data_IF_374030373746
#
_entry.id   IF_374030373746
#
_cell.length_a   1.000
_cell.length_b   1.000
_cell.length_c   1.000
_cell.angle_alpha   90.00
_cell.angle_beta   90.00
_cell.angle_gamma   90.00
#
_symmetry.space_group_name_H-M   'P 1'
#
loop_
_entity.id
_entity.type
_entity.pdbx_description
1 polymer ?
#
# COMPACT_ATOMS: atom_id res chain seq x y z
N UNK A 1 -2.01 18.11 7.45
CA UNK A 1 -2.36 19.15 6.87
C UNK A 1 -3.86 19.32 7.46
N UNK A 2 -3.83 20.96 7.98
CA UNK A 2 -5.74 21.68 8.29
C UNK A 2 -6.33 21.60 7.17
N UNK A 3 -7.52 20.79 6.30
CA UNK A 3 -8.72 20.58 5.43
C UNK A 3 -9.05 21.99 5.67
N UNK A 4 -9.29 22.68 6.74
CA UNK A 4 -10.36 24.07 6.69
C UNK A 4 -9.55 24.70 6.78
N UNK A 5 -8.39 24.79 6.72
CA UNK A 5 -7.92 26.24 6.21
C UNK A 5 -7.19 26.18 5.07
N UNK A 6 -7.04 25.18 4.40
CA UNK A 6 -7.13 24.36 2.99
C UNK A 6 -8.06 25.57 2.01
N UNK A 7 -9.56 24.36 2.80
CA UNK A 7 -10.54 24.86 1.98
C UNK A 7 -10.90 26.78 1.93
N UNK A 8 -10.12 27.33 2.58
CA UNK A 8 -10.45 28.35 3.20
C UNK A 8 -9.36 29.57 1.87
N UNK A 9 -8.35 28.56 1.92
CA UNK A 9 -7.06 29.65 0.85
C UNK A 9 -7.26 28.74 -0.55
N UNK A 10 -7.72 28.01 -0.49
CA UNK A 10 -8.24 27.40 -1.96
C UNK A 10 -8.02 28.43 -3.06
N UNK A 11 -9.64 29.23 -2.67
CA UNK A 11 -9.75 30.38 -3.78
C UNK A 11 -8.66 31.54 -4.15
N UNK A 12 -7.68 31.52 -3.25
CA UNK A 12 -6.81 32.54 -3.40
C UNK A 12 -5.69 32.04 -4.06
N UNK A 13 -5.80 30.94 -3.63
CA UNK A 13 -4.21 29.41 -4.89
C UNK A 13 -4.36 29.74 -6.07
N UNK A 14 -6.20 29.52 -6.16
CA UNK A 14 -6.84 29.44 -8.00
C UNK A 14 -6.76 30.27 -8.51
N UNK A 15 -7.16 31.85 -7.97
CA UNK A 15 -7.97 32.43 -8.88
C UNK A 15 -7.37 33.07 -9.90
N UNK A 16 -5.82 33.04 -10.47
CA UNK A 16 -5.43 33.57 -11.40
C UNK A 16 -5.38 32.23 -12.30
N UNK A 17 -5.49 30.58 -11.87
CA UNK A 17 -5.71 29.98 -12.74
C UNK A 17 -6.95 28.81 -13.43
N UNK A 18 -8.42 29.84 -12.54
CA UNK A 18 -9.67 29.66 -13.45
C UNK A 18 -10.31 30.32 -14.27
N UNK A 19 -10.61 29.81 -15.53
CA UNK A 19 -11.18 30.56 -16.74
C UNK A 19 -12.33 31.48 -16.21
N UNK A 20 -12.22 32.61 -16.41
CA UNK A 20 -13.76 33.72 -16.14
C UNK A 20 -14.95 33.31 -16.63
N UNK A 21 -15.19 32.66 -17.31
CA UNK A 21 -16.57 32.00 -17.06
C UNK A 21 -16.98 30.90 -16.16
N UNK A 22 -16.48 30.24 -15.73
CA UNK A 22 -16.31 28.88 -14.20
C UNK A 22 -17.06 29.46 -13.15
N UNK A 23 -17.84 29.24 -13.16
CA UNK A 23 -18.12 29.23 -11.75
C UNK A 23 -17.93 28.98 -10.35
N UNK A 24 -17.19 27.77 -10.73
CA UNK A 24 -16.80 26.64 -9.55
C UNK A 24 -15.68 25.86 -9.87
N UNK A 25 -15.05 25.45 -9.15
CA UNK A 25 -13.84 24.66 -9.14
C UNK A 25 -14.05 23.59 -8.27
N UNK A 26 -13.28 22.55 -8.63
CA UNK A 26 -13.46 20.95 -7.70
C UNK A 26 -11.90 20.57 -7.55
N UNK A 27 -11.78 20.25 -6.17
CA UNK A 27 -10.74 19.85 -5.88
C UNK A 27 -10.38 18.36 -4.96
N UNK A 28 -9.64 17.65 -5.32
CA UNK A 28 -9.00 16.86 -4.14
C UNK A 28 -7.95 16.89 -3.27
N UNK A 29 -8.34 16.07 -1.80
CA UNK A 29 -6.92 16.45 -1.13
C UNK A 29 -6.05 15.45 -0.91
N UNK A 30 -4.71 15.20 -0.84
CA UNK A 30 -3.81 13.89 -0.91
C UNK A 30 -3.45 14.64 0.09
N UNK A 31 -3.58 13.60 1.23
CA UNK A 31 -3.24 14.03 2.62
C UNK A 31 -2.80 12.63 3.24
N UNK A 32 -2.55 12.16 4.31
CA UNK A 32 -2.29 11.23 5.44
C UNK A 32 -3.86 10.29 5.67
N UNK A 33 -4.67 10.98 5.18
CA UNK A 33 -6.70 9.96 5.32
C UNK A 33 -6.54 9.44 3.84
N UNK A 34 -7.73 8.16 4.42
CA UNK A 34 -8.07 7.86 2.65
C UNK A 34 -8.99 8.84 1.73
N UNK A 35 -9.09 8.20 0.92
CA UNK A 35 -10.11 9.28 -0.27
C UNK A 35 -11.28 8.25 -0.32
N UNK A 36 -12.38 8.74 0.14
CA UNK A 36 -14.02 8.30 0.45
C UNK A 36 -14.41 8.28 -0.86
N UNK A 37 -14.87 6.86 -1.52
CA UNK A 37 -16.31 6.76 -1.98
C UNK A 37 -17.57 7.74 -1.95
N UNK A 38 -18.34 7.82 -2.69
CA UNK A 38 -19.91 8.37 -2.66
C UNK A 38 -20.61 7.58 -1.24
N UNK A 39 -20.31 6.37 -1.67
CA UNK A 39 -20.91 4.91 -0.58
C UNK A 39 -20.00 4.92 0.43
N UNK A 40 -18.77 5.61 0.81
CA UNK A 40 -17.90 5.51 2.07
C UNK A 40 -16.96 4.57 1.83
N UNK A 41 -16.50 3.82 0.99
CA UNK A 41 -15.66 3.04 0.87
C UNK A 41 -14.37 4.09 0.65
N UNK A 42 -13.19 2.65 1.54
CA UNK A 42 -12.06 4.09 0.71
C UNK A 42 -11.58 3.72 -0.97
N UNK A 43 -11.01 4.82 -1.87
CA UNK A 43 -10.53 4.73 -3.10
C UNK A 43 -9.02 4.88 -2.91
N UNK A 44 -8.71 4.07 -3.81
CA UNK A 44 -7.09 4.08 -3.96
C UNK A 44 -7.12 4.74 -5.37
N UNK A 45 -6.16 6.36 -4.94
CA UNK A 45 -5.94 6.96 -6.41
C UNK A 45 -5.69 6.83 -7.44
N UNK A 46 -5.50 7.45 -8.57
CA UNK A 46 -5.11 7.25 -9.56
C UNK A 46 -3.96 8.17 -9.88
N UNK A 47 -2.91 7.63 -10.27
CA UNK A 47 -1.54 8.71 -10.97
C UNK A 47 -2.26 9.67 -11.52
N UNK A 48 -2.08 10.97 -11.54
CA UNK A 48 -2.18 12.05 -12.48
C UNK A 48 -0.56 13.13 -12.69
N UNK A 49 -1.13 13.68 -14.16
CA UNK A 49 -0.29 14.81 -14.34
C UNK A 49 -0.92 16.06 -14.47
N UNK A 50 0.10 17.16 -13.87
CA UNK A 50 -0.69 18.21 -13.76
C UNK A 50 0.68 19.34 -13.63
N UNK A 51 0.21 20.88 -13.77
CA UNK A 51 1.50 21.95 -13.49
C UNK A 51 0.55 22.60 -11.89
N UNK A 52 2.05 22.42 -11.55
CA UNK A 52 2.17 23.25 -9.49
C UNK A 52 1.77 24.48 -10.20
N UNK A 53 0.50 25.05 -9.38
CA UNK A 53 0.10 26.56 -9.31
C UNK A 53 0.46 27.34 -8.11
N UNK A 54 0.30 26.37 -7.18
CA UNK A 54 0.88 27.17 -5.63
C UNK A 54 1.73 25.91 -5.24
N UNK A 55 2.96 26.84 -4.35
CA UNK A 55 3.95 25.66 -3.38
C UNK A 55 4.07 26.29 -2.16
N UNK A 56 3.07 25.73 -1.13
CA UNK A 56 3.51 26.87 0.19
C UNK A 56 3.79 25.59 1.19
N UNK A 57 3.94 26.01 2.35
CA UNK A 57 4.48 25.31 3.97
C UNK A 57 3.11 24.29 3.95
N UNK A 58 1.80 24.91 3.43
CA UNK A 58 0.51 24.43 4.03
C UNK A 58 0.80 23.50 2.77
N UNK A 59 0.70 23.47 1.84
CA UNK A 59 0.15 22.93 0.32
C UNK A 59 0.87 22.89 -0.97
N UNK A 60 0.65 22.30 -1.59
CA UNK A 60 0.88 22.05 -2.67
C UNK A 60 0.03 21.73 -3.38
N UNK A 61 -0.30 22.42 -4.58
CA UNK A 61 -1.68 22.64 -5.34
C UNK A 61 -1.04 22.35 -6.85
N UNK A 62 -1.70 21.25 -7.38
CA UNK A 62 -1.39 21.30 -8.85
C UNK A 62 -2.74 21.26 -10.25
N UNK A 63 -2.64 22.00 -10.88
CA UNK A 63 -3.42 22.23 -11.76
C UNK A 63 -3.91 21.02 -12.90
N UNK A 64 -4.66 20.14 -12.66
CA UNK A 64 -5.01 19.02 -13.91
C UNK A 64 -5.79 19.34 -15.19
N UNK A 65 -6.83 20.04 -14.70
CA UNK A 65 -8.16 20.77 -15.76
C UNK A 65 -8.29 21.90 -15.67
N UNK A 66 -8.82 23.06 -16.66
CA UNK A 66 -9.26 24.21 -16.11
C UNK A 66 -10.23 24.51 -15.24
N UNK A 67 -10.49 24.17 -14.23
CA UNK A 67 -11.69 23.87 -13.13
C UNK A 67 -10.88 23.05 -11.93
N UNK A 68 -10.43 21.80 -12.47
CA UNK A 68 -9.90 20.98 -11.23
C UNK A 68 -8.51 20.76 -10.78
N UNK A 69 -8.42 20.45 -9.56
CA UNK A 69 -7.07 20.66 -9.09
C UNK A 69 -7.05 19.54 -8.25
N UNK A 70 -5.50 19.27 -7.48
CA UNK A 70 -4.91 18.70 -6.79
C UNK A 70 -4.39 19.03 -5.63
N UNK A 71 -4.27 19.23 -4.58
CA UNK A 71 -3.87 19.63 -3.11
C UNK A 71 -3.11 18.34 -2.62
N UNK A 72 -1.77 18.31 -2.58
CA UNK A 72 -0.66 17.42 -1.75
C UNK A 72 0.23 18.28 -0.46
N UNK A 73 -0.38 17.40 0.65
CA UNK A 73 0.72 17.85 1.71
C UNK A 73 1.74 17.92 1.45
N UNK A 74 2.38 18.91 1.76
CA UNK A 74 3.53 19.07 1.51
C UNK A 74 5.18 17.88 2.17
N UNK A 75 4.28 17.48 3.20
CA UNK A 75 5.37 16.91 4.20
C UNK A 75 4.98 15.58 3.92
N UNK A 76 4.27 15.11 3.08
CA UNK A 76 4.09 13.63 2.48
C UNK A 76 4.80 13.58 1.03
N UNK A 77 5.01 14.44 0.10
CA UNK A 77 5.74 14.26 -1.06
C UNK A 77 7.13 13.78 -1.05
N UNK A 78 7.98 12.97 -2.19
CA UNK A 78 9.31 12.84 -1.84
C UNK A 78 10.31 13.97 -2.71
N UNK A 79 9.41 14.76 -3.05
CA UNK A 79 10.10 16.22 -3.54
C UNK A 79 9.28 17.26 -3.87
N UNK A 80 9.15 18.34 -3.31
CA UNK A 80 8.71 19.77 -3.09
C UNK A 80 9.01 20.58 -4.94
N UNK A 81 8.20 20.75 -5.48
CA UNK A 81 7.91 21.05 -6.99
C UNK A 81 8.04 22.71 -6.95
N UNK A 82 8.71 23.15 -7.90
CA UNK A 82 8.61 25.00 -7.83
C UNK A 82 7.38 24.95 -8.91
N UNK A 83 6.63 26.44 -8.37
CA UNK A 83 5.97 26.92 -8.95
C UNK A 83 5.79 26.81 -10.45
N UNK A 84 4.80 26.43 -11.24
CA UNK A 84 4.95 26.55 -12.73
C UNK A 84 5.65 25.22 -13.09
N UNK A 85 6.20 24.40 -12.46
CA UNK A 85 6.81 23.19 -12.88
C UNK A 85 5.59 21.87 -13.08
N UNK A 86 5.57 21.36 -14.27
CA UNK A 86 4.58 19.98 -14.51
C UNK A 86 5.13 18.68 -13.66
N UNK A 87 4.68 18.52 -13.49
CA UNK A 87 4.57 17.64 -12.23
C UNK A 87 3.66 15.72 -12.84
N UNK A 88 4.51 14.72 -12.63
CA UNK A 88 3.49 13.54 -12.28
C UNK A 88 3.74 13.65 -11.06
N UNK A 89 2.55 13.40 -10.46
CA UNK A 89 2.30 12.59 -9.33
C UNK A 89 1.45 10.91 -9.10
N UNK A 90 1.95 10.16 -8.50
CA UNK A 90 1.89 9.17 -7.82
C UNK A 90 1.50 9.00 -6.23
N UNK A 91 -0.12 9.26 -6.32
CA UNK A 91 -0.29 8.81 -4.57
C UNK A 91 -0.46 7.42 -4.05
N UNK A 92 -0.25 6.95 -2.70
CA UNK A 92 0.15 5.57 -2.42
C UNK A 92 -1.51 4.88 -2.97
N UNK A 93 -1.41 3.43 -3.36
CA UNK A 93 -2.55 3.11 -3.63
C UNK A 93 -1.94 1.23 -3.21
N UNK A 94 -3.46 0.45 -2.25
CA UNK A 94 -3.01 -0.63 -2.18
C UNK A 94 -2.82 -1.50 -3.31
N UNK A 95 -1.63 -2.50 -2.99
CA UNK A 95 -1.23 -3.47 -4.11
C UNK A 95 -1.08 -4.88 -3.52
N UNK A 96 -1.22 -6.03 -4.60
CA UNK A 96 -1.15 -7.41 -4.30
C UNK A 96 0.17 -8.05 -4.55
N UNK A 97 0.26 -8.70 -4.18
CA UNK A 97 1.59 -9.77 -4.00
C UNK A 97 2.39 -9.57 -5.49
N UNK A 98 1.46 -9.83 -6.67
CA UNK A 98 1.79 -9.92 -7.66
C UNK A 98 1.83 -8.15 -8.44
N UNK A 99 2.09 -7.27 -7.57
CA UNK A 99 2.71 -5.90 -8.21
C UNK A 99 1.63 -5.19 -8.83
N UNK A 100 0.30 -5.94 -9.01
CA UNK A 100 -0.95 -5.07 -9.23
C UNK A 100 -1.70 -4.03 -8.31
N UNK A 101 -2.33 -3.71 -8.51
CA UNK A 101 -2.89 -2.82 -8.02
C UNK A 101 -4.55 -3.95 -7.31
N UNK A 102 -5.02 -3.19 -5.78
CA UNK A 102 -5.69 -3.63 -5.24
C UNK A 102 -7.08 -4.15 -5.63
N UNK A 103 -7.50 -2.55 -6.35
CA UNK A 103 -9.11 -2.17 -7.24
C UNK A 103 -8.37 -2.98 -8.50
N UNK A 104 -7.50 -4.09 -9.42
CA UNK A 104 -7.30 -4.35 -10.63
C UNK A 104 -8.50 -5.48 -10.50
N UNK A 105 -9.50 -5.71 -11.67
CA UNK A 105 -10.29 -6.58 -11.45
C UNK A 105 -10.01 -7.67 -11.70
N UNK A 106 -10.29 -9.03 -10.94
CA UNK A 106 -10.07 -10.20 -11.42
C UNK A 106 -10.83 -11.00 -12.52
N UNK A 107 -9.78 -12.06 -13.53
CA UNK A 107 -10.75 -12.19 -14.64
C UNK A 107 -10.54 -13.71 -14.63
N UNK A 108 -12.20 -14.48 -14.74
CA UNK A 108 -11.69 -16.03 -14.53
C UNK A 108 -12.61 -16.52 -15.57
N UNK A 109 -11.82 -17.46 -16.10
CA UNK A 109 -12.57 -18.22 -17.39
C UNK A 109 -13.02 -19.29 -16.41
N UNK A 110 -14.46 -19.63 -16.77
CA UNK A 110 -15.45 -20.78 -16.46
C UNK A 110 -15.81 -21.49 -17.62
N UNK A 111 -16.16 -22.39 -17.38
CA UNK A 111 -16.60 -23.50 -18.80
C UNK A 111 -18.40 -23.52 -17.84
N UNK A 112 -18.93 -23.47 -18.95
CA UNK A 112 -20.13 -23.98 -18.58
C UNK A 112 -20.77 -26.12 -18.91
N UNK A 113 -21.60 -25.98 -18.41
CA UNK A 113 -22.06 -27.59 -18.47
C UNK A 113 -21.39 -28.01 -19.76
N UNK A 114 -21.72 -27.15 -21.06
CA UNK A 114 -21.63 -27.60 -22.18
C UNK A 114 -20.62 -27.47 -22.88
N UNK A 115 -19.07 -27.09 -21.96
CA UNK A 115 -18.26 -26.92 -22.36
C UNK A 115 -17.82 -25.41 -23.24
N UNK A 116 -18.32 -24.51 -23.03
CA UNK A 116 -18.39 -23.27 -23.43
C UNK A 116 -17.70 -22.75 -22.08
N UNK A 117 -16.48 -22.04 -22.66
CA UNK A 117 -15.57 -20.92 -21.99
C UNK A 117 -16.29 -19.50 -21.94
N UNK A 118 -16.80 -19.03 -20.71
CA UNK A 118 -17.04 -17.84 -20.45
C UNK A 118 -16.19 -17.02 -19.35
N UNK A 119 -16.26 -15.49 -19.60
CA UNK A 119 -15.26 -14.94 -18.81
C UNK A 119 -15.83 -13.88 -17.73
N UNK A 120 -15.74 -13.88 -16.28
CA UNK A 120 -16.39 -13.12 -15.12
C UNK A 120 -15.25 -12.75 -14.71
N UNK A 121 -15.83 -11.04 -15.35
CA UNK A 121 -14.82 -9.87 -14.54
C UNK A 121 -15.27 -9.59 -13.08
N UNK A 122 -14.60 -10.01 -11.96
CA UNK A 122 -14.99 -9.64 -10.49
C UNK A 122 -14.70 -8.14 -10.14
N UNK A 123 -15.34 -7.06 -10.09
CA UNK A 123 -15.16 -5.86 -9.19
C UNK A 123 -15.63 -6.00 -7.70
N UNK A 124 -14.19 -6.11 -7.20
CA UNK A 124 -14.45 -5.90 -5.61
C UNK A 124 -14.45 -4.17 -5.03
N UNK A 125 -15.30 -3.68 -4.64
CA UNK A 125 -16.08 -2.51 -3.73
C UNK A 125 -14.88 -2.38 -2.71
N UNK A 126 -14.13 -1.53 -2.26
CA UNK A 126 -13.85 -1.46 -1.11
C UNK A 126 -12.00 -1.59 -0.53
N UNK A 127 -11.81 -2.73 -2.00
CA UNK A 127 -10.34 -3.27 -2.09
C UNK A 127 -10.89 -5.27 -1.78
N UNK A 128 -10.26 -5.69 -2.59
CA UNK A 128 -9.93 -7.33 -2.33
C UNK A 128 -8.79 -7.20 -1.55
N UNK A 129 -8.95 -8.30 -0.53
CA UNK A 129 -7.13 -8.71 0.28
C UNK A 129 -6.38 -8.72 -0.71
N UNK A 130 -5.28 -8.78 -0.35
CA UNK A 130 -3.90 -9.14 -1.43
C UNK A 130 -3.87 -10.68 -0.45
N UNK A 131 -4.09 -11.19 -1.24
CA UNK A 131 -4.17 -13.00 -1.03
C UNK A 131 -3.00 -13.47 -0.99
N UNK A 132 -2.27 -14.71 0.26
CA UNK A 132 -0.84 -14.88 0.75
C UNK A 132 -0.57 -15.74 -0.65
N UNK A 133 0.66 -15.78 -1.24
CA UNK A 133 1.08 -16.50 -2.09
C UNK A 133 1.62 -18.02 -2.11
N UNK A 134 0.73 -18.40 -0.79
CA UNK A 134 0.62 -19.89 -0.34
C UNK A 134 -0.53 -20.67 -0.71
N UNK A 135 0.05 -22.07 -1.11
CA UNK A 135 -1.25 -22.88 -1.29
C UNK A 135 -2.70 -22.98 -0.17
N UNK A 136 -3.86 -23.30 -0.49
CA UNK A 136 -4.70 -23.54 0.67
C UNK A 136 -4.37 -24.74 1.73
N UNK A 137 -4.19 -24.40 2.73
CA UNK A 137 -3.45 -25.32 3.76
C UNK A 137 -4.61 -26.59 4.29
N UNK A 138 -4.33 -27.30 5.12
CA UNK A 138 -4.82 -28.77 5.68
C UNK A 138 -4.97 -28.23 6.64
N UNK A 139 -4.12 -27.75 7.57
CA UNK A 139 -4.26 -27.48 8.90
C UNK A 139 -4.99 -26.48 9.25
N UNK A 140 -5.93 -26.73 10.17
CA UNK A 140 -7.35 -25.34 10.09
C UNK A 140 -6.73 -23.96 11.21
N UNK A 141 -5.84 -24.02 11.92
CA UNK A 141 -4.65 -23.23 12.37
C UNK A 141 -4.25 -22.38 11.83
N UNK A 142 -3.42 -22.93 11.10
CA UNK A 142 -2.89 -22.36 9.40
C UNK A 142 -3.86 -21.52 8.72
N UNK A 143 -5.00 -22.16 8.17
CA UNK A 143 -5.65 -21.63 7.60
C UNK A 143 -6.83 -20.46 8.62
N UNK A 144 -6.89 -20.22 9.84
CA UNK A 144 -7.11 -19.19 10.52
C UNK A 144 -6.16 -17.81 10.62
N UNK A 145 -4.87 -18.49 10.52
CA UNK A 145 -3.93 -17.18 10.59
C UNK A 145 -3.79 -16.34 9.11
N UNK A 146 -4.19 -17.60 8.08
CA UNK A 146 -3.81 -16.81 6.70
C UNK A 146 -5.18 -16.01 6.28
N UNK A 147 -6.38 -16.80 6.65
CA UNK A 147 -7.48 -15.66 6.85
C UNK A 147 -7.33 -14.77 7.56
N UNK A 148 -6.94 -14.32 8.99
CA UNK A 148 -7.03 -13.43 9.82
C UNK A 148 -6.00 -12.12 9.23
N UNK A 149 -4.82 -12.73 8.42
CA UNK A 149 -3.91 -11.79 7.65
C UNK A 149 -4.57 -11.25 6.47
N UNK A 150 -5.56 -11.83 5.95
CA UNK A 150 -5.94 -11.48 4.77
C UNK A 150 -6.99 -10.61 5.31
N UNK A 151 -8.13 -10.87 5.79
CA UNK A 151 -9.26 -10.15 6.69
C UNK A 151 -9.31 -9.23 7.37
N UNK A 152 -8.17 -9.00 8.37
CA UNK A 152 -7.83 -7.87 9.28
C UNK A 152 -7.79 -6.60 8.99
N UNK A 153 -8.01 -5.96 8.81
CA UNK A 153 -7.82 -4.81 9.06
C UNK A 153 -6.05 -3.83 9.40
N UNK A 154 -4.99 -3.51 9.03
CA UNK A 154 -4.10 -3.19 9.92
C UNK A 154 -4.82 -1.53 10.47
N UNK A 155 -3.15 -1.55 11.15
CA UNK A 155 -3.77 -0.44 12.43
C UNK A 155 -4.53 0.78 12.07
N UNK A 156 -3.85 1.56 10.75
CA UNK A 156 -4.70 2.78 9.79
C UNK A 156 -5.71 2.23 9.67
N UNK A 157 -6.25 1.01 9.78
CA UNK A 157 -7.79 1.10 9.16
C UNK A 157 -8.53 1.68 7.85
N UNK A 158 -7.37 1.37 7.31
CA UNK A 158 -7.36 1.38 5.42
C UNK A 158 -6.73 0.35 4.43
N UNK A 159 -5.69 -0.01 5.12
CA UNK A 159 -4.75 -1.51 4.72
C UNK A 159 -5.44 -2.69 5.11
N UNK A 160 -5.36 -3.73 4.98
CA UNK A 160 -5.66 -4.83 5.34
C UNK A 160 -4.01 -5.31 5.78
N UNK A 161 -3.90 -6.05 6.60
CA UNK A 161 -2.42 -6.65 7.02
C UNK A 161 -1.31 -7.28 6.18
N UNK A 162 -2.12 -7.51 5.17
CA UNK A 162 -1.68 -8.56 4.00
C UNK A 162 -1.08 -7.23 3.25
N UNK A 163 -2.10 -5.83 3.00
CA UNK A 163 -1.69 -4.86 2.58
C UNK A 163 -0.42 -4.03 2.97
N UNK A 164 -0.40 -3.81 4.62
CA UNK A 164 1.27 -3.65 5.14
C UNK A 164 2.24 -4.93 4.53
N UNK A 165 1.90 -6.02 4.49
CA UNK A 165 3.19 -7.01 4.12
C UNK A 165 3.76 -6.74 3.01
N UNK A 166 2.80 -6.46 1.79
CA UNK A 166 3.29 -5.93 0.57
C UNK A 166 4.10 -4.56 0.44
N UNK A 167 3.59 -3.74 1.51
CA UNK A 167 4.46 -2.19 1.99
C UNK A 167 6.15 -2.46 2.39
N UNK A 168 5.58 -3.68 3.10
CA UNK A 168 6.87 -4.08 3.45
C UNK A 168 8.05 -4.61 2.74
N UNK A 169 7.61 -4.77 1.56
CA UNK A 169 8.26 -5.31 0.69
C UNK A 169 8.26 -7.27 0.76
N UNK A 170 7.45 -7.66 1.55
CA UNK A 170 7.19 -9.24 2.05
C UNK A 170 7.43 -10.09 0.78
N UNK A 171 8.07 -10.95 1.09
CA UNK A 171 8.55 -11.81 -0.63
C UNK A 171 9.29 -13.27 0.51
N UNK A 172 9.56 -13.97 -0.48
CA UNK A 172 9.79 -15.46 -0.42
C UNK A 172 9.59 -16.26 0.88
N UNK A 173 8.10 -16.56 0.73
CA UNK A 173 7.35 -17.10 1.45
C UNK A 173 7.47 -18.65 1.74
N UNK A 174 7.24 -19.06 3.14
CA UNK A 174 7.51 -20.41 3.07
C UNK A 174 6.42 -20.55 4.43
N UNK A 175 5.67 -21.67 4.58
CA UNK A 175 4.79 -22.30 5.96
C UNK A 175 4.74 -23.88 6.33
N UNK A 176 4.22 -24.16 7.21
CA UNK A 176 4.43 -25.30 8.43
C UNK A 176 3.05 -25.58 8.01
N UNK A 177 2.75 -26.65 7.64
CA UNK A 177 1.13 -26.96 7.40
C UNK A 177 1.05 -28.17 8.02
N UNK A 178 0.97 -28.33 9.69
CA UNK A 178 1.22 -29.95 9.97
C UNK A 178 -0.12 -30.19 9.72
N UNK A 179 0.23 -31.73 9.98
CA UNK A 179 -1.06 -32.76 10.52
C UNK A 179 -1.79 -32.53 11.80
N UNK A 180 -3.07 -32.43 12.07
CA UNK A 180 -3.49 -32.46 13.63
C UNK A 180 -2.91 -33.08 14.63
N UNK A 181 -2.09 -34.05 14.06
CA UNK A 181 -1.68 -34.65 15.11
C UNK A 181 -0.01 -34.56 15.72
N UNK A 182 -0.02 -33.79 15.02
CA UNK A 182 1.26 -33.03 15.11
C UNK A 182 1.60 -31.41 15.36
N UNK A 183 0.74 -30.78 15.37
CA UNK A 183 0.63 -29.26 15.64
C UNK A 183 1.23 -28.94 17.34
N UNK A 184 1.70 -29.82 17.91
CA UNK A 184 2.88 -29.03 19.36
C UNK A 184 4.15 -29.73 18.39
N UNK A 185 4.03 -30.54 17.78
CA UNK A 185 5.90 -30.57 17.82
C UNK A 185 6.40 -29.78 16.49
N UNK A 186 5.46 -29.69 15.56
CA UNK A 186 5.48 -28.54 14.50
C UNK A 186 4.30 -27.53 14.36
N UNK A 187 4.76 -26.67 15.09
CA UNK A 187 3.40 -25.80 15.02
C UNK A 187 3.57 -24.75 13.37
N UNK A 188 2.05 -24.82 13.56
CA UNK A 188 1.62 -23.93 12.31
C UNK A 188 2.16 -22.82 12.31
N UNK A 189 3.03 -22.32 10.63
CA UNK A 189 4.17 -21.07 10.83
C UNK A 189 3.62 -20.67 9.33
N UNK A 190 3.55 -19.26 9.63
CA UNK A 190 4.46 -18.50 7.73
C UNK A 190 5.66 -17.66 8.18
N UNK A 191 6.57 -17.73 7.44
CA UNK A 191 7.84 -16.79 6.94
C UNK A 191 7.66 -16.14 5.85
N UNK A 192 8.42 -14.97 5.75
CA UNK A 192 8.46 -14.35 4.63
C UNK A 192 9.84 -13.39 5.01
N UNK A 193 10.40 -12.31 4.32
CA UNK A 193 11.56 -11.69 3.90
C UNK A 193 10.96 -10.47 4.17
N UNK A 194 11.59 -9.16 4.58
CA UNK A 194 10.76 -7.86 4.34
C UNK A 194 12.10 -7.27 4.65
N UNK A 195 12.22 -5.96 4.13
CA UNK A 195 12.83 -5.05 3.37
C UNK A 195 12.37 -3.80 4.13
N UNK A 196 12.80 -3.06 4.92
CA UNK A 196 11.65 -2.10 5.56
C UNK A 196 13.12 -0.74 6.36
N UNK A 197 13.16 0.39 6.46
CA UNK A 197 13.63 1.10 7.37
C UNK A 197 13.63 0.87 8.88
N UNK A 198 12.76 -0.52 9.41
CA UNK A 198 12.82 -0.48 10.67
C UNK A 198 13.08 -1.90 10.42
N UNK A 199 13.04 -2.85 9.95
CA UNK A 199 13.34 -4.23 9.63
C UNK A 199 14.00 -5.11 8.39
N UNK A 200 15.06 -5.42 8.48
CA UNK A 200 15.72 -5.99 7.47
C UNK A 200 16.11 -7.53 7.46
N UNK A 201 15.28 -8.49 7.16
CA UNK A 201 15.12 -10.53 7.58
C UNK A 201 13.89 -10.74 7.09
N UNK A 202 13.89 -12.27 8.17
CA UNK A 202 12.88 -12.74 7.68
C UNK A 202 12.17 -12.42 9.21
N UNK A 203 10.72 -12.59 8.88
CA UNK A 203 9.96 -12.73 10.12
C UNK A 203 9.37 -14.48 9.59
N UNK A 204 8.74 -14.50 11.29
CA UNK A 204 8.08 -15.85 11.28
C UNK A 204 6.87 -15.17 12.05
N UNK A 205 5.58 -15.85 11.69
CA UNK A 205 4.15 -15.60 12.39
C UNK A 205 3.98 -17.62 12.67
N UNK A 206 4.35 -17.52 14.50
CA UNK A 206 4.35 -19.34 14.47
C UNK A 206 2.83 -19.43 15.78
N UNK A 207 1.82 -20.46 15.41
CA UNK A 207 0.84 -20.28 16.39
C UNK A 207 1.25 -20.83 17.90
N UNK A 208 1.42 -20.26 18.59
CA UNK A 208 1.70 -21.29 19.93
C UNK A 208 0.22 -21.98 20.34
N UNK A 209 0.06 -23.02 20.65
CA UNK A 209 -1.03 -23.98 20.55
C UNK A 209 -0.89 -24.27 22.49
N UNK A 210 -0.13 -23.78 23.37
CA UNK A 210 0.29 -24.07 24.62
C UNK A 210 -0.75 -22.37 25.30
N UNK A 211 -0.11 -21.19 24.94
CA UNK A 211 -0.59 -20.13 25.04
C UNK A 211 -2.06 -19.57 24.03
N UNK A 212 -2.48 -20.33 23.21
CA UNK A 212 -3.44 -19.97 22.32
C UNK A 212 -2.89 -18.56 22.16
N UNK A 213 -2.10 -18.46 21.20
CA UNK A 213 -1.42 -17.35 20.61
C UNK A 213 -0.74 -17.27 19.50
N UNK A 214 0.06 -16.36 18.88
CA UNK A 214 0.99 -16.05 18.09
C UNK A 214 2.05 -15.55 18.54
N UNK A 215 3.44 -16.38 18.06
CA UNK A 215 4.32 -15.28 18.54
C UNK A 215 5.08 -14.98 16.84
N UNK A 216 5.72 -13.47 17.23
CA UNK A 216 6.50 -13.10 15.71
C UNK A 216 7.72 -13.19 16.73
N UNK A 217 8.77 -13.66 15.53
CA UNK A 217 10.03 -14.07 15.41
C UNK A 217 10.66 -12.77 14.33
N UNK A 218 11.44 -12.14 14.68
CA UNK A 218 12.65 -11.36 13.81
C UNK A 218 13.75 -12.34 13.57
N UNK A 219 14.23 -12.81 12.62
CA UNK A 219 15.50 -13.30 12.10
C UNK A 219 16.16 -12.38 11.26
N UNK A 220 17.51 -12.30 11.20
CA UNK A 220 18.18 -11.82 10.53
C UNK A 220 19.45 -12.73 9.67
N UNK A 221 19.65 -12.43 8.29
CA UNK A 221 20.91 -13.73 8.39
C UNK A 221 21.92 -12.62 8.25
N UNK A 222 23.16 -13.54 8.55
CA UNK A 222 24.58 -13.10 8.81
C UNK A 222 25.32 -14.16 8.10
N UNK A 223 25.71 -14.18 7.07
CA UNK A 223 26.73 -15.26 5.64
C UNK A 223 25.52 -16.32 5.99
N UNK A 224 26.04 -17.62 6.64
CA UNK A 224 25.45 -18.48 6.76
C UNK A 224 24.54 -18.63 8.09
N UNK A 225 24.82 -17.73 8.80
CA UNK A 225 24.02 -18.10 10.34
C UNK A 225 22.47 -17.74 10.51
N UNK A 226 21.71 -18.15 10.64
CA UNK A 226 20.63 -16.88 11.38
C UNK A 226 20.24 -17.07 12.50
N UNK A 227 20.17 -15.45 12.95
CA UNK A 227 20.57 -15.08 14.66
C UNK A 227 19.04 -14.45 14.55
N UNK A 228 18.40 -14.78 15.45
CA UNK A 228 17.15 -14.44 16.24
C UNK A 228 17.27 -13.15 17.02
N UNK A 229 16.72 -11.99 16.25
CA UNK A 229 17.08 -10.58 16.42
C UNK A 229 16.38 -10.30 17.79
N UNK A 230 14.93 -10.84 17.30
CA UNK A 230 13.45 -10.26 18.73
C UNK A 230 12.79 -11.54 18.13
N UNK A 231 11.61 -11.52 19.63
CA UNK A 231 10.73 -12.56 19.35
C UNK A 231 10.02 -11.93 20.64
N UNK A 232 8.52 -11.87 19.84
CA UNK A 232 7.35 -11.61 20.53
C UNK A 232 6.53 -12.91 20.91
N UNK A 233 6.44 -12.88 22.27
CA UNK A 233 5.48 -14.18 22.55
C UNK A 233 4.00 -13.39 23.08
N UNK A 234 2.91 -13.80 22.97
CA UNK A 234 1.65 -13.86 23.67
C UNK A 234 1.08 -13.03 22.79
N UNK A 235 1.42 -12.63 21.18
CA UNK A 235 0.73 -11.96 20.40
C UNK A 235 -0.86 -12.71 20.25
N UNK A 236 -1.73 -12.06 20.87
CA UNK A 236 -3.11 -12.04 20.50
C UNK A 236 -3.62 -11.79 19.29
N UNK A 237 -4.49 -12.59 18.80
CA UNK A 237 -5.05 -12.39 17.36
C UNK A 237 -5.50 -10.74 17.03
N UNK A 238 -6.25 -10.28 17.95
CA UNK A 238 -6.74 -8.64 17.98
C UNK A 238 -5.68 -7.90 17.53
N UNK A 239 -4.04 -8.04 18.29
CA UNK A 239 -3.20 -7.36 18.36
C UNK A 239 -1.92 -8.21 17.24
N UNK A 240 -2.25 -9.18 16.24
CA UNK A 240 -1.27 -9.14 15.11
C UNK A 240 -1.09 -8.21 14.74
N UNK A 241 -1.94 -7.26 14.14
CA UNK A 241 -1.51 -6.24 13.05
C UNK A 241 -1.10 -5.11 13.76
N UNK A 242 -1.29 -4.85 15.06
CA UNK A 242 -0.21 -3.66 15.93
C UNK A 242 0.68 -3.84 15.94
N UNK A 243 1.55 -5.20 16.46
CA UNK A 243 2.64 -6.16 16.61
C UNK A 243 3.73 -5.92 15.08
N UNK A 244 2.96 -6.41 13.95
CA UNK A 244 3.21 -6.51 13.13
C UNK A 244 3.46 -4.73 11.96
N UNK A 245 2.96 -3.60 12.67
CA UNK A 245 2.89 -1.86 12.59
C UNK A 245 4.44 -2.06 12.98
N UNK A 246 4.47 -2.31 14.33
CA UNK A 246 5.44 -1.61 15.37
C UNK A 246 6.99 -2.54 14.64
N UNK A 247 6.78 -3.42 14.32
CA UNK A 247 8.27 -4.12 13.80
C UNK A 247 8.57 -3.93 12.62
N UNK A 248 7.48 -3.85 11.40
CA UNK A 248 7.75 -4.15 9.67
C UNK A 248 7.71 -2.58 8.96
N UNK A 249 6.21 -1.99 9.23
CA UNK A 249 6.03 -1.04 8.82
C UNK A 249 6.38 0.52 8.99
N UNK A 250 7.42 0.98 8.34
CA UNK A 250 7.97 2.28 8.30
C UNK A 250 7.00 3.43 7.90
N UNK A 251 5.97 3.40 7.41
CA UNK A 251 5.07 4.51 7.03
C UNK A 251 5.78 4.93 5.82
N UNK A 252 6.98 4.38 5.18
CA UNK A 252 6.80 5.69 3.43
C UNK A 252 5.42 4.49 2.89
N UNK A 253 5.01 4.09 2.77
CA UNK A 253 3.76 3.65 1.72
C UNK A 253 2.77 5.72 1.89
N UNK A 254 2.85 6.02 2.84
CA UNK A 254 2.03 7.41 3.03
C UNK A 254 2.78 8.33 2.16
N UNK A 255 4.09 8.65 1.88
CA UNK A 255 4.87 9.05 0.78
C UNK A 255 4.21 9.30 -0.67
N UNK A 256 3.67 10.34 -1.03
CA UNK A 256 3.17 10.78 -2.48
C UNK A 256 4.34 10.90 -3.53
N UNK A 257 5.01 10.22 -4.28
CA UNK A 257 5.90 10.67 -5.17
C UNK A 257 5.58 11.23 -6.22
N UNK A 258 6.04 12.38 -6.50
CA UNK A 258 6.58 13.42 -7.25
C UNK A 258 7.42 13.60 -8.20
N UNK A 259 6.99 13.29 -9.65
CA UNK A 259 8.30 13.38 -10.18
C UNK A 259 8.07 14.88 -11.20
N UNK A 260 9.09 15.84 -11.36
CA UNK A 260 9.08 16.64 -12.33
C UNK A 260 9.81 16.21 -13.63
N UNK A 261 8.48 17.05 -14.31
CA UNK A 261 8.72 16.26 -15.99
C UNK A 261 9.22 17.05 -16.88
N UNK A 262 10.07 18.19 -16.85
CA UNK A 262 10.66 19.35 -17.25
C UNK A 262 12.39 19.43 -16.68
N UNK A 263 12.77 18.27 -15.99
CA UNK A 263 14.54 18.18 -16.51
C UNK A 263 14.14 18.04 -17.90
N UNK A 264 14.73 18.59 -18.79
CA UNK A 264 15.24 18.33 -19.82
C UNK A 264 16.06 17.38 -19.98
N UNK A 265 16.01 16.07 -20.61
CA UNK A 265 16.73 15.22 -20.78
C UNK A 265 18.09 15.99 -20.93
N UNK A 266 19.09 15.88 -20.31
CA UNK A 266 20.41 16.72 -21.12
C UNK A 266 20.80 15.60 -21.60
N UNK A 267 20.62 16.56 -23.35
CA UNK A 267 21.13 15.23 -24.21
C UNK A 267 22.26 14.69 -23.80
N UNK A 268 22.72 13.79 -23.94
CA UNK A 268 24.32 13.37 -24.39
C UNK A 268 24.39 13.38 -25.60
N UNK A 269 24.99 14.52 -26.04
CA UNK A 269 26.20 14.48 -27.20
C UNK A 269 26.16 13.53 -27.28
N UNK A 270 26.07 12.62 -28.39
CA UNK A 270 26.75 11.48 -28.65
C UNK A 270 27.70 12.77 -29.95
N UNK A 271 28.90 12.34 -28.98
CA UNK A 271 29.97 13.05 -29.44
C UNK A 271 30.33 11.61 -31.10
N UNK A 272 29.92 12.14 -32.32
CA UNK A 272 30.13 11.55 -33.64
C UNK A 272 31.90 11.20 -34.04
N UNK A 273 32.39 10.15 -33.76
CA UNK A 273 33.72 10.19 -34.13
C UNK A 273 33.96 10.11 -35.66
N UNK A 274 35.09 11.01 -35.70
CA UNK A 274 35.67 11.27 -37.28
C UNK A 274 36.23 10.21 -37.62
#
# INVERSE_FOLDING_TARGET
>A
MDRSLIKSMMPSLVAGHVPRNVRSFKYRVFDDQPLSSTLGFAIDPQPFDGKVVAATDDAIVVKLKPSEFAVLDPSLVTTVPAEGAKVHVQPYARRRFDGLRADTPEVITEETSDGTPYTITRHILGSAPAKLPIPTPQCMELGQLIEQLEEMPAPDRFRRITHMLVDAGARDFTWVDPTPSKIIETPPAISFTVSTAKFEGRVTILYDRGGDTYVVELHRQNGESVELVDRHDEVYFDMLGEVLERLIDDGRWRQIDVSILDAKAARKRQAVPA
#
